data_IF_258017777845
#
_entry.id   IF_258017777845
#
_cell.length_a   1.000
_cell.length_b   1.000
_cell.length_c   1.000
_cell.angle_alpha   90.00
_cell.angle_beta   90.00
_cell.angle_gamma   90.00
#
_symmetry.space_group_name_H-M   'P 1'
#
loop_
_entity.id
_entity.type
_entity.pdbx_description
1 polymer ?
#
# COMPACT_ATOMS: atom_id res chain seq x y z
N UNK A 1 -9.75 28.65 -10.28
CA UNK A 1 -9.14 27.15 -9.43
C UNK A 1 -9.19 26.96 -8.39
N UNK A 2 -10.71 26.31 -7.62
CA UNK A 2 -10.68 25.96 -6.30
C UNK A 2 -9.12 25.40 -5.46
N UNK A 3 -8.84 26.21 -4.33
CA UNK A 3 -8.51 25.94 -3.64
C UNK A 3 -7.73 24.24 -3.32
N UNK A 4 -7.28 23.28 -3.48
CA UNK A 4 -7.01 22.34 -3.09
C UNK A 4 -7.43 21.76 -1.81
N UNK A 5 -8.18 21.38 -1.37
CA UNK A 5 -8.09 20.89 0.25
C UNK A 5 -8.37 19.33 0.21
N UNK A 6 -7.69 18.54 0.90
CA UNK A 6 -7.53 17.11 1.36
C UNK A 6 -7.97 16.95 2.62
N UNK A 7 -8.68 15.43 2.31
CA UNK A 7 -9.11 14.97 4.01
C UNK A 7 -8.16 13.71 4.01
N UNK A 8 -6.97 12.97 4.95
CA UNK A 8 -6.58 12.25 4.56
C UNK A 8 -6.67 11.60 5.74
N UNK A 9 -7.82 10.41 6.11
CA UNK A 9 -7.85 9.34 7.38
C UNK A 9 -7.18 8.14 7.33
N UNK A 10 -6.51 8.00 8.56
CA UNK A 10 -5.54 7.26 8.97
C UNK A 10 -4.44 8.05 9.25
N UNK A 11 -4.13 8.70 9.98
CA UNK A 11 -3.27 9.99 9.61
C UNK A 11 -2.35 10.29 10.69
N UNK A 12 -2.34 9.15 11.74
CA UNK A 12 -1.58 8.65 12.48
C UNK A 12 -0.52 7.32 12.43
N UNK A 13 -0.77 6.53 11.21
CA UNK A 13 -0.59 5.78 10.26
C UNK A 13 0.68 5.92 9.33
N UNK A 14 1.55 4.82 8.99
CA UNK A 14 2.42 5.22 8.19
C UNK A 14 2.20 5.98 6.95
N UNK A 15 1.77 5.44 6.43
CA UNK A 15 0.97 5.83 5.00
C UNK A 15 0.15 7.75 5.13
N UNK A 16 -0.76 7.33 6.28
CA UNK A 16 -1.52 8.48 6.50
C UNK A 16 -0.79 9.84 6.90
N UNK A 17 0.12 10.06 7.94
CA UNK A 17 1.31 10.53 8.11
C UNK A 17 2.08 10.77 6.95
N UNK A 18 2.71 9.82 6.69
CA UNK A 18 3.64 10.52 5.27
C UNK A 18 2.49 11.19 4.35
N UNK A 19 1.50 10.64 4.12
CA UNK A 19 0.42 12.05 2.77
C UNK A 19 0.69 12.97 3.59
N UNK A 20 0.16 13.51 4.95
CA UNK A 20 -0.20 14.74 5.91
C UNK A 20 0.91 15.65 5.53
N UNK A 21 2.18 14.75 5.86
CA UNK A 21 3.31 15.47 6.13
C UNK A 21 4.39 16.27 4.70
N UNK A 22 3.50 15.45 3.97
CA UNK A 22 3.84 15.59 2.31
C UNK A 22 3.43 16.76 1.74
N UNK A 23 1.40 16.82 2.25
CA UNK A 23 1.16 17.78 1.42
C UNK A 23 1.27 19.23 2.26
N UNK A 24 1.73 19.19 3.30
CA UNK A 24 1.87 19.92 4.16
C UNK A 24 2.68 20.84 3.86
N UNK A 25 4.36 20.15 3.88
CA UNK A 25 5.28 20.49 2.87
C UNK A 25 5.13 21.46 1.92
N UNK A 26 4.37 21.18 0.97
CA UNK A 26 4.27 21.78 -0.53
C UNK A 26 2.94 22.57 -0.24
N UNK A 27 2.78 22.99 1.06
CA UNK A 27 1.91 24.33 0.88
C UNK A 27 0.31 24.16 0.75
N UNK A 28 -0.15 22.58 1.01
CA UNK A 28 -1.63 22.32 0.13
C UNK A 28 -2.11 21.99 1.56
N UNK A 29 -3.61 22.59 1.77
CA UNK A 29 -4.50 22.65 2.79
C UNK A 29 -4.67 20.84 3.05
N UNK A 30 -4.26 20.45 4.08
CA UNK A 30 -4.81 18.88 4.63
C UNK A 30 -5.21 19.09 5.96
N UNK A 31 -6.23 18.49 6.32
CA UNK A 31 -7.14 17.50 7.57
C UNK A 31 -7.01 16.14 7.57
N UNK A 32 -6.16 15.82 8.95
CA UNK A 32 -5.79 14.65 9.18
C UNK A 32 -6.70 14.43 9.88
N UNK A 33 -7.83 12.55 10.40
CA UNK A 33 -8.47 12.24 11.02
C UNK A 33 -7.77 10.78 11.45
N UNK A 34 -7.65 10.47 12.92
CA UNK A 34 -7.35 9.40 12.95
C UNK A 34 -8.09 8.94 14.33
N UNK A 35 -8.24 7.30 14.61
CA UNK A 35 -8.46 6.91 16.27
C UNK A 35 -7.72 7.74 17.72
N UNK A 36 -6.28 7.64 17.13
CA UNK A 36 -5.12 8.02 17.31
C UNK A 36 -4.68 9.77 17.34
N UNK A 37 -4.38 10.25 18.72
CA UNK A 37 -3.87 11.67 18.23
C UNK A 37 -2.63 11.79 17.94
N UNK A 38 -1.92 12.12 17.04
CA UNK A 38 -0.05 12.40 16.24
C UNK A 38 -0.53 13.60 15.82
N UNK A 39 1.22 13.62 15.26
CA UNK A 39 1.23 15.26 14.56
C UNK A 39 0.78 15.51 13.46
N UNK A 40 -0.10 14.50 12.67
CA UNK A 40 -0.60 14.64 11.29
C UNK A 40 -1.89 14.53 11.66
N UNK A 41 -2.29 14.52 12.80
CA UNK A 41 -3.70 14.51 13.12
C UNK A 41 -4.68 15.60 13.85
N UNK A 42 -5.49 16.29 13.35
CA UNK A 42 -6.17 17.28 13.52
C UNK A 42 -7.49 16.85 14.15
N UNK A 43 -8.21 15.60 13.77
CA UNK A 43 -9.49 15.54 13.53
C UNK A 43 -9.57 13.97 15.03
N UNK A 44 -9.52 13.91 15.81
CA UNK A 44 -8.92 12.32 16.92
C UNK A 44 -10.72 11.79 16.74
N UNK A 45 -10.98 10.77 16.11
CA UNK A 45 -12.40 10.33 16.28
C UNK A 45 -12.21 9.00 15.09
N UNK A 46 -13.29 8.02 14.99
CA UNK A 46 -13.49 6.56 13.72
C UNK A 46 -14.28 7.76 12.69
N UNK A 47 -13.74 6.70 11.52
CA UNK A 47 -14.67 7.05 10.36
C UNK A 47 -15.65 6.09 10.74
N UNK A 48 -16.07 5.02 11.59
CA UNK A 48 -17.17 4.89 11.69
C UNK A 48 -18.50 5.79 12.33
N UNK A 49 -17.82 6.68 12.69
CA UNK A 49 -18.73 7.99 13.24
C UNK A 49 -19.26 8.51 12.35
N UNK A 50 -20.50 8.76 11.77
CA UNK A 50 -21.15 9.66 10.44
C UNK A 50 -20.96 10.74 11.01
N UNK A 51 -21.28 11.21 11.92
CA UNK A 51 -21.74 12.87 12.38
C UNK A 51 -20.08 13.54 12.49
N UNK A 52 -18.95 12.88 13.13
CA UNK A 52 -18.05 13.29 12.71
C UNK A 52 -16.94 13.51 11.46
N UNK A 53 -17.51 12.29 10.75
CA UNK A 53 -17.36 12.19 9.56
C UNK A 53 -17.54 13.19 8.32
N UNK A 54 -19.16 13.91 8.76
CA UNK A 54 -19.95 14.38 7.71
C UNK A 54 -19.20 15.92 8.01
N UNK A 55 -18.88 15.92 9.47
CA UNK A 55 -17.98 17.72 9.71
C UNK A 55 -17.07 17.61 8.83
N UNK A 56 -16.11 16.68 8.96
CA UNK A 56 -14.57 16.58 8.53
C UNK A 56 -14.46 16.85 7.31
N UNK A 57 -15.55 16.57 6.67
CA UNK A 57 -16.00 16.30 4.86
C UNK A 57 -16.17 17.78 4.43
N UNK A 58 -16.44 18.65 4.89
CA UNK A 58 -17.11 19.82 5.23
C UNK A 58 -15.93 20.23 4.10
N UNK A 59 -15.96 21.36 2.85
CA UNK A 59 -15.44 21.95 2.05
C UNK A 59 -14.27 21.18 1.40
N UNK A 60 -13.78 19.46 1.70
CA UNK A 60 -12.90 18.91 1.16
C UNK A 60 -13.29 18.87 -0.28
N UNK A 61 -12.28 18.90 -0.86
CA UNK A 61 -11.81 18.40 -2.52
C UNK A 61 -11.79 17.33 -2.88
N UNK A 62 -10.75 16.58 -2.20
CA UNK A 62 -10.20 15.48 -2.28
C UNK A 62 -10.10 14.66 -1.17
N UNK A 63 -10.22 13.00 -1.00
CA UNK A 63 -10.06 12.26 -0.02
C UNK A 63 -9.01 11.22 -0.36
N UNK A 64 -8.06 11.05 0.51
CA UNK A 64 -6.87 10.02 0.72
C UNK A 64 -7.65 9.14 1.58
N UNK A 65 -8.01 8.16 1.52
CA UNK A 65 -8.65 6.97 2.34
C UNK A 65 -7.66 6.34 2.65
N UNK A 66 -6.83 5.92 4.11
CA UNK A 66 -5.93 4.95 4.55
C UNK A 66 -6.13 4.24 5.91
N UNK A 67 -7.13 4.88 6.55
CA UNK A 67 -7.71 3.94 8.01
C UNK A 67 -8.11 2.89 7.53
N UNK A 68 -7.47 1.86 7.94
CA UNK A 68 -8.09 0.49 8.23
C UNK A 68 -7.56 -0.25 9.52
N UNK A 69 -8.38 -1.23 9.72
CA UNK A 69 -7.89 -2.58 10.35
C UNK A 69 -6.91 -3.08 9.20
N UNK A 70 -5.57 -3.53 9.66
CA UNK A 70 -5.13 -4.53 8.35
C UNK A 70 -4.44 -5.41 9.05
N UNK A 71 -3.50 -6.28 8.49
CA UNK A 71 -3.12 -8.04 8.89
C UNK A 71 -2.66 -8.21 10.37
N UNK A 72 -1.83 -7.34 10.32
CA UNK A 72 -1.56 -7.49 11.88
C UNK A 72 -2.51 -7.44 12.93
N UNK A 73 -3.35 -6.38 13.11
CA UNK A 73 -4.83 -6.67 13.70
C UNK A 73 -5.79 -7.70 13.55
N UNK A 74 -5.34 -8.91 12.62
CA UNK A 74 -6.21 -10.41 12.99
C UNK A 74 -5.39 -11.21 14.31
N UNK A 75 -4.94 -10.69 15.32
CA UNK A 75 -4.56 -11.83 16.22
C UNK A 75 -5.49 -10.99 17.51
N UNK A 76 -5.48 -9.52 17.28
CA UNK A 76 -5.81 -8.99 18.30
C UNK A 76 -7.57 -8.49 18.46
N UNK A 77 -8.09 -8.43 17.06
CA UNK A 77 -9.25 -7.28 17.10
C UNK A 77 -10.05 -9.06 16.67
N UNK A 78 -11.61 -8.45 16.83
CA UNK A 78 -12.93 -9.34 16.75
C UNK A 78 -13.16 -8.97 15.05
N UNK A 79 -13.92 -9.98 14.23
CA UNK A 79 -13.81 -9.59 12.58
C UNK A 79 -15.02 -8.68 12.65
N UNK A 80 -15.86 -8.79 13.68
CA UNK A 80 -16.80 -7.21 13.65
C UNK A 80 -16.29 -6.01 13.49
N UNK A 81 -14.66 -5.60 13.90
CA UNK A 81 -14.68 -4.23 14.13
C UNK A 81 -13.98 -4.13 12.42
N UNK A 82 -13.22 -5.12 12.10
CA UNK A 82 -12.56 -5.28 10.71
C UNK A 82 -14.12 -4.85 9.53
N UNK A 83 -15.15 -5.36 10.10
CA UNK A 83 -16.60 -4.74 9.13
C UNK A 83 -16.65 -3.93 9.51
N UNK A 84 -16.88 -3.30 10.74
CA UNK A 84 -17.39 -1.77 10.92
C UNK A 84 -16.27 -0.44 10.36
N UNK A 85 -15.08 -0.75 10.72
CA UNK A 85 -13.83 -0.10 10.19
C UNK A 85 -13.63 0.13 8.93
N UNK A 86 -13.44 -1.16 8.22
CA UNK A 86 -13.16 -1.20 6.79
C UNK A 86 -14.11 -1.42 5.67
N UNK A 87 -15.45 -1.48 6.16
CA UNK A 87 -16.74 -1.50 5.40
C UNK A 87 -17.46 -0.37 6.00
N UNK A 88 -18.05 -0.01 7.13
CA UNK A 88 -19.44 0.64 7.25
C UNK A 88 -18.51 1.95 7.52
N UNK A 89 -17.06 2.13 7.55
CA UNK A 89 -16.39 3.62 8.12
C UNK A 89 -16.07 3.99 6.63
N UNK A 90 -15.48 3.08 5.55
CA UNK A 90 -15.13 3.32 4.47
C UNK A 90 -16.79 3.90 3.77
N UNK A 91 -17.61 3.20 3.61
CA UNK A 91 -19.61 3.77 3.53
C UNK A 91 -19.31 5.12 3.79
N UNK A 92 -19.18 5.43 5.05
CA UNK A 92 -19.38 6.68 5.64
C UNK A 92 -18.62 7.59 4.84
N UNK A 93 -17.58 7.38 4.72
CA UNK A 93 -16.85 8.31 4.19
C UNK A 93 -17.16 8.78 2.47
N UNK A 94 -17.83 7.74 1.84
CA UNK A 94 -18.16 7.62 0.14
C UNK A 94 -19.23 8.48 0.31
N UNK A 95 -20.45 7.97 1.45
CA UNK A 95 -21.58 9.10 1.26
C UNK A 95 -21.21 10.37 1.78
N UNK A 96 -20.35 10.56 2.67
CA UNK A 96 -20.28 12.27 3.01
C UNK A 96 -19.49 12.97 1.79
N UNK A 97 -18.72 12.09 1.21
CA UNK A 97 -17.84 12.73 0.17
C UNK A 97 -18.88 12.85 -1.31
N UNK A 98 -19.48 11.99 -1.42
CA UNK A 98 -21.18 12.54 -2.41
C UNK A 98 -21.48 13.43 -2.28
N UNK A 99 -22.05 14.01 -0.69
CA UNK A 99 -22.72 14.75 0.04
C UNK A 99 -22.00 16.03 0.12
N UNK A 100 -20.75 16.23 -0.29
CA UNK A 100 -20.43 17.29 0.19
C UNK A 100 -19.64 18.00 -1.01
N UNK A 101 -19.64 17.07 -2.43
CA UNK A 101 -19.17 16.86 -3.60
C UNK A 101 -18.01 17.27 -3.99
N UNK A 102 -17.31 16.25 -3.44
CA UNK A 102 -15.99 15.76 -3.43
C UNK A 102 -15.49 15.61 -4.74
N UNK A 103 -14.08 16.23 -5.24
CA UNK A 103 -14.30 16.17 -6.75
C UNK A 103 -12.90 14.65 -6.81
N UNK A 104 -12.32 14.06 -6.05
CA UNK A 104 -11.73 13.13 -6.12
C UNK A 104 -11.71 11.79 -4.63
N UNK A 105 -11.89 10.66 -4.72
CA UNK A 105 -11.85 9.86 -3.80
C UNK A 105 -10.15 8.99 -3.75
N UNK A 106 -9.78 8.71 -3.24
CA UNK A 106 -8.28 7.74 -3.38
C UNK A 106 -8.74 6.72 -2.01
N UNK A 107 -8.66 5.56 -2.80
CA UNK A 107 -9.12 4.36 -1.65
C UNK A 107 -7.63 3.69 -2.05
N UNK A 108 -7.16 3.39 -0.53
CA UNK A 108 -5.66 2.70 -0.37
C UNK A 108 -6.67 1.78 0.10
N UNK A 109 -6.34 0.35 -0.64
CA UNK A 109 -6.35 -1.02 -0.84
C UNK A 109 -5.33 -2.05 -0.66
N UNK A 110 -5.19 -2.87 -1.09
CA UNK A 110 -4.37 -3.99 -0.50
C UNK A 110 -4.02 -5.25 -1.76
N UNK A 111 -2.88 -5.51 -1.52
CA UNK A 111 -2.56 -6.95 -2.52
C UNK A 111 -2.86 -7.86 -1.90
N UNK A 112 -3.09 -7.82 -0.52
CA UNK A 112 -4.33 -9.14 0.06
C UNK A 112 -5.24 -9.42 -0.60
N UNK A 113 -6.00 -8.56 -1.04
CA UNK A 113 -7.27 -8.99 -2.25
C UNK A 113 -6.94 -9.93 -2.92
N UNK A 114 -5.72 -9.99 -3.50
CA UNK A 114 -5.47 -11.31 -4.40
C UNK A 114 -5.57 -13.00 -3.59
N UNK A 115 -4.62 -12.59 -2.25
CA UNK A 115 -5.20 -13.85 -1.60
C UNK A 115 -4.42 -15.09 -2.17
N UNK A 116 -5.33 -16.34 -2.59
CA UNK A 116 -4.84 -17.31 -3.46
C UNK A 116 -4.91 -17.21 -5.01
N UNK A 117 -5.66 -15.90 -5.70
CA UNK A 117 -5.43 -16.09 -6.69
C UNK A 117 -3.91 -16.97 -7.79
N UNK A 118 -4.79 -17.20 -8.34
CA UNK A 118 -3.41 -17.92 -9.52
C UNK A 118 -2.03 -18.66 -8.90
N UNK A 119 -2.41 -18.67 -7.22
CA UNK A 119 -0.57 -19.10 -7.13
C UNK A 119 -0.38 -21.21 -7.37
N UNK A 120 0.27 -21.17 -7.92
CA UNK A 120 0.20 -22.39 -8.33
C UNK A 120 1.40 -23.06 -7.37
N UNK A 121 1.72 -24.34 -8.22
CA UNK A 121 3.20 -25.36 -7.80
C UNK A 121 4.37 -24.85 -8.08
N UNK A 122 3.70 -24.98 -9.73
CA UNK A 122 4.33 -24.79 -11.00
C UNK A 122 5.25 -23.75 -11.43
N UNK A 123 4.41 -22.63 -11.53
CA UNK A 123 4.76 -21.17 -12.05
C UNK A 123 4.59 -20.47 -10.78
N UNK A 124 5.22 -18.78 -11.24
CA UNK A 124 4.98 -17.66 -10.52
C UNK A 124 3.68 -17.31 -11.19
N UNK A 125 2.56 -16.59 -9.78
CA UNK A 125 1.38 -16.09 -10.53
C UNK A 125 1.72 -14.96 -11.21
N UNK A 126 1.30 -14.45 -12.20
CA UNK A 126 1.30 -12.96 -12.85
C UNK A 126 -0.20 -12.25 -12.19
N UNK A 127 0.37 -11.10 -11.68
CA UNK A 127 -0.68 -10.39 -10.79
C UNK A 127 -1.07 -8.98 -11.54
N UNK A 128 -2.31 -8.97 -12.58
CA UNK A 128 -2.26 -7.87 -12.92
C UNK A 128 -3.67 -7.41 -12.40
N UNK A 129 -4.04 -6.08 -12.59
CA UNK A 129 -5.87 -5.80 -11.35
C UNK A 129 -6.70 -6.84 -12.44
N UNK A 130 -6.67 -7.07 -13.43
CA UNK A 130 -7.42 -8.20 -14.35
C UNK A 130 -8.03 -9.65 -13.24
N UNK A 131 -6.87 -9.82 -12.74
CA UNK A 131 -6.91 -10.84 -11.75
C UNK A 131 -8.31 -10.80 -10.74
N UNK A 132 -8.74 -11.85 -10.43
CA UNK A 132 -9.83 -11.74 -9.53
C UNK A 132 -9.51 -12.20 -8.26
N UNK A 133 -10.16 -11.31 -7.17
CA UNK A 133 -9.67 -11.53 -5.59
C UNK A 133 -10.11 -12.83 -5.05
N UNK A 134 -9.38 -13.51 -4.17
CA UNK A 134 -9.66 -14.35 -3.80
C UNK A 134 -8.80 -14.07 -2.41
N UNK A 135 -9.26 -13.39 -1.41
CA UNK A 135 -8.96 -13.10 -0.25
C UNK A 135 -8.67 -13.94 0.82
N UNK A 136 -7.74 -14.38 1.49
CA UNK A 136 -7.32 -14.92 2.37
C UNK A 136 -7.75 -15.26 4.00
N UNK A 137 -8.08 -14.13 4.05
CA UNK A 137 -8.94 -13.77 5.89
C UNK A 137 -9.86 -12.44 5.68
N UNK A 138 -9.91 -11.94 6.79
CA UNK A 138 -10.96 -11.05 7.28
C UNK A 138 -10.24 -9.71 6.66
N UNK A 139 -9.22 -9.19 6.76
CA UNK A 139 -8.76 -8.12 6.04
C UNK A 139 -8.86 -7.94 4.63
N UNK A 140 -8.01 -8.89 3.95
CA UNK A 140 -8.42 -9.29 2.30
C UNK A 140 -9.70 -9.27 2.51
N UNK A 141 -10.63 -9.72 2.73
CA UNK A 141 -12.12 -9.89 2.74
C UNK A 141 -13.28 -8.28 2.80
N UNK A 142 -12.58 -7.49 4.26
CA UNK A 142 -13.38 -6.83 3.99
C UNK A 142 -12.82 -5.47 3.03
N UNK A 143 -11.27 -5.49 2.52
CA UNK A 143 -11.15 -4.62 1.72
C UNK A 143 -11.32 -5.12 0.25
N UNK A 144 -11.54 -6.14 -0.18
CA UNK A 144 -12.45 -6.41 -1.49
C UNK A 144 -13.87 -5.72 -1.53
N UNK A 145 -14.68 -6.01 -0.09
CA UNK A 145 -16.16 -5.74 -0.02
C UNK A 145 -16.04 -4.24 -0.15
N UNK A 146 -15.26 -3.47 0.45
CA UNK A 146 -15.03 -1.99 0.50
C UNK A 146 -14.81 -1.95 -0.84
N UNK A 147 -13.67 -1.90 -1.66
CA UNK A 147 -13.79 -1.79 -3.21
C UNK A 147 -14.94 -1.80 -4.02
N UNK A 148 -15.45 -2.64 -3.70
CA UNK A 148 -17.07 -3.37 -4.56
C UNK A 148 -18.09 -1.78 -4.17
N UNK A 149 -18.19 -1.95 -2.81
CA UNK A 149 -19.22 -0.94 -2.08
C UNK A 149 -18.68 1.09 -3.31
N UNK A 150 -17.44 0.51 -2.96
CA UNK A 150 -16.99 2.05 -3.47
C UNK A 150 -17.51 2.01 -5.12
N UNK A 151 -17.13 1.20 -5.75
CA UNK A 151 -17.67 0.88 -7.07
C UNK A 151 -19.16 1.46 -7.47
N UNK A 152 -19.84 0.68 -6.51
CA UNK A 152 -21.64 1.17 -6.44
C UNK A 152 -21.74 2.22 -6.25
N UNK A 153 -20.80 2.75 -5.71
CA UNK A 153 -21.21 4.59 -4.98
C UNK A 153 -20.80 5.43 -6.41
N UNK A 154 -19.73 4.76 -6.92
CA UNK A 154 -19.28 5.55 -7.94
C UNK A 154 -20.31 5.67 -9.30
N UNK A 155 -20.79 4.27 -9.47
CA UNK A 155 -21.82 4.65 -10.32
C UNK A 155 -23.11 4.65 -9.93
N UNK A 156 -23.66 4.92 -8.91
CA UNK A 156 -24.90 5.81 -8.11
C UNK A 156 -24.62 7.39 -8.33
N UNK A 157 -23.66 7.89 -8.09
CA UNK A 157 -23.28 9.29 -7.76
C UNK A 157 -22.16 10.24 -8.93
N UNK A 158 -21.51 9.52 -9.73
CA UNK A 158 -20.32 9.58 -10.68
C UNK A 158 -19.31 10.59 -9.11
N UNK A 159 -18.98 9.92 -8.10
CA UNK A 159 -17.56 10.53 -7.52
C UNK A 159 -16.75 9.71 -7.79
N UNK A 160 -15.73 10.29 -8.70
CA UNK A 160 -14.53 9.96 -8.94
C UNK A 160 -13.93 9.33 -8.12
N UNK A 161 -13.98 8.03 -8.20
CA UNK A 161 -12.78 6.77 -6.99
C UNK A 161 -11.61 5.88 -7.59
N UNK A 162 -10.64 6.32 -6.99
CA UNK A 162 -9.42 5.11 -7.41
C UNK A 162 -8.69 4.75 -6.21
N UNK A 163 -9.13 3.55 -7.29
CA UNK A 163 -8.70 2.33 -5.71
C UNK A 163 -7.07 1.86 -6.19
N UNK A 164 -6.24 2.07 -5.34
CA UNK A 164 -4.80 1.59 -4.96
C UNK A 164 -4.49 0.35 -4.31
N UNK A 165 -4.43 -0.65 -5.07
CA UNK A 165 -3.82 -1.98 -4.01
C UNK A 165 -2.33 -2.18 -4.14
N UNK A 166 -2.29 -1.68 -2.85
CA UNK A 166 -0.63 -1.55 -2.52
C UNK A 166 0.02 -2.74 -2.08
N UNK A 167 1.33 -3.02 -2.23
CA UNK A 167 1.74 -3.87 -1.71
C UNK A 167 2.60 -3.30 -0.73
N UNK A 168 3.50 -4.23 -0.04
CA UNK A 168 4.13 -4.10 1.44
C UNK A 168 4.75 -2.66 1.10
N UNK A 169 4.93 -2.10 2.22
CA UNK A 169 5.48 -0.95 2.01
C UNK A 169 6.17 -0.38 3.90
N UNK A 170 5.64 -1.18 5.04
CA UNK A 170 5.68 -0.87 6.28
C UNK A 170 7.49 -1.35 6.50
N UNK A 171 7.98 -0.79 7.36
CA UNK A 171 9.25 -0.67 8.20
C UNK A 171 9.70 -1.77 9.32
N UNK A 172 8.36 -2.12 9.33
CA UNK A 172 8.51 -3.63 10.58
C UNK A 172 8.77 -4.85 9.82
N UNK A 173 9.00 -5.60 10.74
CA UNK A 173 10.08 -7.16 10.10
C UNK A 173 8.79 -7.76 9.66
N UNK A 174 9.17 -9.09 8.92
CA UNK A 174 7.86 -9.53 8.12
C UNK A 174 7.55 -10.80 9.77
N UNK A 175 6.23 -10.95 9.71
CA UNK A 175 4.99 -11.53 10.59
C UNK A 175 5.38 -13.27 10.55
N UNK A 176 6.04 -13.78 9.66
CA UNK A 176 7.04 -15.10 9.79
C UNK A 176 7.86 -15.27 10.06
N UNK A 177 7.76 -15.81 11.36
CA UNK A 177 9.07 -16.24 12.55
C UNK A 177 10.30 -17.37 11.60
N UNK A 178 9.87 -17.88 10.88
CA UNK A 178 10.57 -18.80 10.09
C UNK A 178 11.80 -17.92 9.17
N UNK A 179 11.01 -16.55 8.19
CA UNK A 179 11.18 -15.77 7.69
C UNK A 179 12.51 -14.68 8.34
N UNK A 180 12.24 -14.23 9.58
CA UNK A 180 12.91 -13.86 10.47
C UNK A 180 14.41 -14.74 10.98
N UNK A 181 14.34 -15.68 11.34
CA UNK A 181 15.05 -16.75 12.03
C UNK A 181 16.13 -17.12 10.51
N UNK A 182 15.65 -16.65 9.34
CA UNK A 182 16.56 -17.39 8.40
C UNK A 182 17.15 -16.14 7.41
N UNK A 183 16.84 -14.84 7.68
CA UNK A 183 17.11 -13.96 6.84
C UNK A 183 17.05 -12.56 8.25
N UNK A 184 18.26 -11.30 7.49
CA UNK A 184 18.11 -10.45 7.71
C UNK A 184 17.33 -9.47 7.47
N UNK A 185 16.64 -8.70 8.04
CA UNK A 185 15.37 -7.37 7.59
C UNK A 185 15.50 -7.12 6.51
N UNK A 186 16.60 -6.50 6.21
CA UNK A 186 16.82 -5.90 4.67
C UNK A 186 16.85 -6.37 3.57
N UNK A 187 17.95 -7.80 3.97
CA UNK A 187 17.30 -8.86 3.43
C UNK A 187 16.48 -9.51 2.36
N UNK A 188 15.43 -9.70 3.37
CA UNK A 188 13.87 -9.86 3.34
C UNK A 188 13.31 -8.80 2.52
N UNK A 189 13.32 -7.71 3.01
CA UNK A 189 12.89 -6.52 2.18
C UNK A 189 13.37 -6.00 0.85
N UNK A 190 14.77 -6.38 0.51
CA UNK A 190 15.61 -6.30 -0.47
C UNK A 190 14.95 -7.48 -1.77
N UNK A 191 14.46 -8.83 -1.14
CA UNK A 191 14.03 -9.27 -2.02
C UNK A 191 12.40 -9.31 -2.27
N UNK A 192 11.88 -8.58 -1.87
CA UNK A 192 10.63 -8.45 -1.90
C UNK A 192 10.57 -7.07 -2.90
N UNK A 193 11.18 -6.48 -2.85
CA UNK A 193 11.52 -5.58 -3.96
C UNK A 193 11.39 -5.60 -5.32
N UNK A 194 11.80 -7.01 -5.64
CA UNK A 194 11.89 -8.01 -7.22
C UNK A 194 10.17 -8.21 -7.31
N UNK A 195 9.22 -8.04 -6.85
CA UNK A 195 7.91 -8.73 -6.89
C UNK A 195 6.35 -8.41 -6.09
N UNK A 196 6.99 -7.82 -4.60
CA UNK A 196 5.88 -7.27 -3.82
C UNK A 196 6.22 -6.46 -2.79
N UNK A 197 6.59 -5.62 -2.93
CA UNK A 197 7.36 -4.46 -2.27
C UNK A 197 7.20 -2.92 -2.86
N UNK A 198 6.67 -1.81 -2.21
CA UNK A 198 6.96 -0.77 -2.61
C UNK A 198 7.81 0.45 -1.65
N UNK A 199 8.44 1.69 -2.19
CA UNK A 199 8.93 2.23 -0.73
C UNK A 199 7.80 3.53 -0.55
N UNK A 200 7.42 3.98 0.49
CA UNK A 200 6.83 4.74 1.13
C UNK A 200 6.35 6.29 0.44
N UNK A 201 7.93 6.75 -0.10
CA UNK A 201 7.73 7.67 -1.03
C UNK A 201 6.90 7.54 -2.23
N UNK A 202 7.24 6.29 -3.22
CA UNK A 202 6.29 5.74 -4.19
C UNK A 202 4.77 5.66 -4.00
N UNK A 203 4.28 5.39 -2.71
CA UNK A 203 3.05 4.90 -2.36
C UNK A 203 2.54 6.37 -2.19
N UNK A 204 2.95 7.44 -1.43
CA UNK A 204 2.62 8.59 -1.15
C UNK A 204 2.67 9.58 -3.17
N UNK A 205 3.53 9.36 -3.69
CA UNK A 205 3.42 9.97 -5.00
C UNK A 205 2.27 8.93 -6.03
N UNK A 206 1.79 7.97 -5.98
CA UNK A 206 0.93 7.46 -6.18
C UNK A 206 -0.29 7.58 -5.95
N UNK A 207 -0.85 8.23 -4.53
CA UNK A 207 -1.83 8.60 -4.10
C UNK A 207 -2.32 10.14 -4.13
N UNK A 208 -1.07 10.73 -4.58
CA UNK A 208 -1.08 12.82 -5.22
C UNK A 208 -1.85 12.32 -6.54
N UNK A 209 -0.91 11.72 -7.61
CA UNK A 209 -1.27 11.70 -8.85
C UNK A 209 -2.62 10.74 -8.95
N UNK A 210 -3.08 9.80 -8.23
CA UNK A 210 -4.44 9.50 -8.72
C UNK A 210 -5.85 10.28 -8.29
N UNK A 211 -5.60 11.39 -6.98
CA UNK A 211 -6.08 12.40 -6.42
C UNK A 211 -5.81 13.12 -7.29
N UNK A 212 -5.41 13.35 -8.54
CA UNK A 212 -5.10 14.36 -9.48
C UNK A 212 -5.47 14.19 -10.81
N UNK A 213 -5.44 12.94 -10.83
CA UNK A 213 -5.96 12.15 -12.53
C UNK A 213 -7.38 11.74 -12.05
N UNK A 214 -7.88 11.39 -11.00
CA UNK A 214 -9.11 11.08 -10.27
C UNK A 214 -10.35 11.88 -10.92
N UNK A 215 -10.46 12.52 -11.04
CA UNK A 215 -11.94 13.25 -11.72
C UNK A 215 -11.87 13.15 -13.43
N UNK A 216 -10.64 12.80 -14.24
CA UNK A 216 -10.48 12.54 -15.55
C UNK A 216 -11.26 11.13 -15.68
N UNK A 217 -10.32 9.95 -14.67
CA UNK A 217 -10.64 8.93 -14.86
C UNK A 217 -11.82 8.20 -14.69
N UNK A 218 -12.10 8.80 -13.56
CA UNK A 218 -13.43 8.38 -13.00
C UNK A 218 -13.37 7.16 -11.86
N UNK A 219 -13.19 6.24 -12.72
CA UNK A 219 -13.03 4.79 -11.67
C UNK A 219 -12.23 3.98 -12.11
N UNK A 220 -10.92 3.74 -11.41
CA UNK A 220 -10.08 2.49 -11.61
C UNK A 220 -9.47 1.84 -10.69
N UNK A 221 -9.23 0.62 -10.82
CA UNK A 221 -8.25 -0.26 -9.81
C UNK A 221 -7.08 -0.22 -10.28
N UNK A 222 -5.71 0.06 -9.42
CA UNK A 222 -4.18 -0.08 -9.91
C UNK A 222 -3.49 -0.99 -9.06
N UNK A 223 -2.37 -1.66 -9.29
CA UNK A 223 -1.91 -2.32 -8.52
C UNK A 223 -0.59 -1.31 -8.35
N UNK A 224 0.23 -1.26 -6.76
CA UNK A 224 0.75 -0.20 -6.55
C UNK A 224 2.44 -1.02 -6.02
N UNK A 225 3.01 -1.61 -6.40
CA UNK A 225 4.32 -2.21 -6.64
C UNK A 225 5.58 -1.52 -6.77
N UNK A 226 6.79 -1.51 -6.47
CA UNK A 226 7.92 -1.61 -7.31
C UNK A 226 7.96 -1.85 -8.67
N UNK A 227 8.67 -1.97 -9.86
CA UNK A 227 8.72 -2.19 -10.99
C UNK A 227 9.45 -3.34 -10.32
N UNK A 228 8.58 -4.72 -11.24
CA UNK A 228 9.79 -5.62 -11.53
C UNK A 228 10.37 -5.55 -12.41
N UNK A 229 11.89 -6.54 -12.71
CA UNK A 229 12.39 -6.71 -13.89
C UNK A 229 12.09 -7.69 -14.60
N UNK A 230 10.79 -8.95 -13.99
CA UNK A 230 11.00 -10.55 -14.87
C UNK A 230 9.80 -10.04 -15.74
N UNK A 231 10.12 -10.71 -16.28
CA UNK A 231 9.33 -11.34 -18.20
C UNK A 231 8.04 -11.93 -17.18
N UNK A 232 6.95 -12.48 -17.60
CA UNK A 232 6.16 -13.79 -17.89
C UNK A 232 6.89 -15.11 -18.04
N UNK A 233 7.70 -15.15 -18.98
CA UNK A 233 9.07 -16.52 -19.20
C UNK A 233 9.42 -17.08 -18.22
N UNK A 234 9.73 -16.10 -17.32
CA UNK A 234 10.64 -16.47 -16.26
C UNK A 234 10.00 -17.05 -14.71
N UNK A 235 8.32 -17.12 -14.50
CA UNK A 235 7.52 -17.77 -14.15
C UNK A 235 7.38 -18.48 -13.51
N UNK A 236 7.59 -19.95 -14.40
CA UNK A 236 8.55 -21.19 -14.16
C UNK A 236 9.73 -21.32 -13.25
N UNK A 237 10.79 -20.63 -13.50
CA UNK A 237 12.03 -20.73 -12.77
C UNK A 237 12.02 -19.87 -11.60
N UNK A 238 11.07 -19.19 -11.62
CA UNK A 238 11.01 -18.10 -10.26
C UNK A 238 10.33 -19.16 -9.34
N UNK A 239 9.65 -20.21 -9.36
CA UNK A 239 9.80 -21.03 -8.31
C UNK A 239 10.49 -22.12 -8.21
N UNK A 240 11.49 -22.23 -8.94
CA UNK A 240 12.13 -22.99 -8.71
C UNK A 240 14.19 -22.79 -8.19
N UNK A 241 13.91 -21.39 -8.74
CA UNK A 241 15.26 -21.13 -8.80
C UNK A 241 15.34 -19.71 -9.07
N UNK A 242 14.83 -18.73 -8.34
CA UNK A 242 14.74 -17.19 -8.75
C UNK A 242 16.01 -16.39 -8.67
N UNK A 243 16.99 -17.10 -7.69
CA UNK A 243 18.29 -16.68 -7.71
C UNK A 243 19.04 -16.79 -9.03
N UNK A 244 19.09 -17.79 -10.44
CA UNK A 244 19.18 -17.78 -11.24
C UNK A 244 18.77 -16.60 -12.18
N UNK A 245 17.51 -16.52 -11.59
CA UNK A 245 16.43 -15.33 -13.03
C UNK A 245 17.39 -14.09 -12.16
N UNK A 246 17.26 -13.34 -11.46
CA UNK A 246 17.62 -12.31 -10.69
C UNK A 246 19.24 -12.07 -11.09
N UNK A 247 20.14 -13.16 -10.83
CA UNK A 247 21.40 -13.41 -11.33
C UNK A 247 21.66 -12.53 -13.48
N UNK A 248 20.89 -13.21 -14.02
CA UNK A 248 20.46 -12.98 -15.39
C UNK A 248 19.90 -11.38 -15.37
N UNK A 249 19.65 -10.74 -14.97
CA UNK A 249 19.08 -9.64 -14.44
C UNK A 249 20.14 -8.53 -14.29
N UNK A 250 20.46 -8.83 -13.25
CA UNK A 250 21.40 -8.18 -12.55
C UNK A 250 22.77 -9.04 -11.96
N UNK A 251 23.89 -9.48 -12.91
CA UNK A 251 24.87 -9.75 -12.78
C UNK A 251 26.02 -9.53 -11.54
N UNK A 252 25.78 -8.46 -11.38
CA UNK A 252 26.60 -8.23 -10.13
C UNK A 252 25.56 -8.56 -8.72
N UNK A 253 24.76 -8.67 -8.43
CA UNK A 253 23.71 -9.20 -7.40
C UNK A 253 24.44 -10.21 -6.14
N UNK A 254 24.64 -11.35 -6.99
CA UNK A 254 25.88 -12.31 -6.00
C UNK A 254 26.50 -12.35 -5.79
N UNK A 255 27.21 -11.31 -5.62
CA UNK A 255 28.49 -10.84 -4.91
C UNK A 255 27.99 -9.59 -3.98
N UNK A 256 26.96 -8.75 -4.43
CA UNK A 256 26.96 -7.84 -3.04
C UNK A 256 25.99 -8.21 -2.05
N UNK A 257 25.62 -9.48 -2.37
CA UNK A 257 24.48 -10.56 -1.50
C UNK A 257 25.53 -11.03 -0.88
N UNK A 258 26.68 -11.90 -1.32
CA UNK A 258 27.69 -12.47 -0.34
C UNK A 258 28.13 -11.80 0.57
N UNK A 259 28.84 -10.49 0.26
CA UNK A 259 29.51 -9.42 0.96
C UNK A 259 29.12 -8.85 1.87
N UNK A 260 27.02 -9.21 2.12
CA UNK A 260 26.67 -9.15 3.27
C UNK A 260 26.08 -10.32 4.01
N UNK A 261 25.84 -11.46 3.52
CA UNK A 261 25.55 -12.70 3.96
C UNK A 261 24.14 -12.79 3.73
N UNK A 262 23.75 -12.18 2.69
CA UNK A 262 22.45 -12.25 2.06
C UNK A 262 22.26 -13.54 0.94
N UNK A 263 20.70 -14.05 1.24
CA UNK A 263 20.88 -14.81 0.07
C UNK A 263 19.20 -14.58 -0.58
N UNK A 264 19.10 -14.86 -1.76
CA UNK A 264 18.00 -14.76 -2.21
C UNK A 264 16.81 -15.94 -1.87
N UNK A 265 15.48 -15.65 -1.85
CA UNK A 265 14.32 -16.71 -1.41
C UNK A 265 14.73 -18.28 -2.36
N UNK A 266 14.32 -19.48 -2.15
CA UNK A 266 14.34 -20.19 -2.28
C UNK A 266 13.22 -20.52 -4.03
N UNK A 267 12.21 -19.42 -3.30
CA UNK A 267 10.82 -19.31 -4.42
C UNK A 267 10.34 -18.26 -4.42
N UNK A 268 9.55 -17.81 -5.26
CA UNK A 268 9.18 -16.47 -5.63
C UNK A 268 7.54 -17.16 -6.32
N UNK A 269 6.90 -17.13 -5.52
CA UNK A 269 5.12 -17.33 -5.77
C UNK A 269 4.25 -16.43 -6.48
N UNK A 270 4.52 -15.47 -6.47
CA UNK A 270 3.97 -14.28 -7.43
C UNK A 270 4.54 -13.12 -7.61
N UNK A 271 3.98 -12.27 -8.60
CA UNK A 271 4.79 -10.94 -9.21
C UNK A 271 3.87 -10.16 -9.56
N UNK A 272 3.86 -8.95 -8.58
CA UNK A 272 3.10 -7.93 -8.83
C UNK A 272 3.00 -6.92 -10.43
N UNK A 273 2.07 -6.43 -11.08
CA UNK A 273 2.50 -5.72 -12.23
C UNK A 273 1.44 -4.35 -12.16
N UNK A 274 2.66 -3.76 -12.07
CA UNK A 274 2.29 -2.20 -11.94
C UNK A 274 1.86 -1.24 -13.26
N UNK A 275 2.10 -2.44 -14.43
CA UNK A 275 2.29 -1.52 -15.97
C UNK A 275 0.99 -0.41 -15.95
N UNK A 276 -0.24 -0.58 -15.68
CA UNK A 276 -1.47 0.28 -15.58
C UNK A 276 -1.25 1.32 -15.09
N UNK A 277 -1.12 1.38 -13.87
CA UNK A 277 -0.62 2.22 -13.06
C UNK A 277 0.10 4.06 -13.55
N UNK A 278 1.36 3.01 -14.19
CA UNK A 278 2.75 3.82 -14.39
C UNK A 278 1.74 4.43 -16.03
N UNK A 279 0.97 3.66 -16.65
CA UNK A 279 0.38 3.90 -17.91
C UNK A 279 -0.81 5.01 -17.92
N UNK A 280 -1.37 5.17 -17.07
CA UNK A 280 -3.09 5.99 -16.52
C UNK A 280 -2.49 6.80 -15.71
N UNK A 281 -1.68 6.85 -14.75
CA UNK A 281 -1.55 7.84 -14.01
C UNK A 281 -0.60 8.87 -13.73
N UNK A 282 0.60 8.22 -15.20
CA UNK A 282 2.02 8.53 -15.27
C UNK A 282 3.10 8.45 -13.97
N UNK A 283 2.33 7.64 -13.28
CA UNK A 283 3.44 7.22 -12.12
C UNK A 283 4.61 6.21 -12.48
N UNK A 284 5.84 6.80 -11.44
CA UNK A 284 7.06 6.64 -11.97
C UNK A 284 8.07 5.80 -10.46
N UNK A 285 7.72 4.91 -10.19
CA UNK A 285 7.94 4.14 -8.81
C UNK A 285 9.56 4.80 -8.81
N UNK A 286 10.64 5.14 -8.03
CA UNK A 286 11.82 5.36 -7.64
C UNK A 286 12.24 4.73 -7.31
N UNK A 287 12.07 3.83 -6.22
CA UNK A 287 12.96 2.80 -5.40
C UNK A 287 12.87 1.32 -6.27
N UNK A 288 13.28 1.11 -7.15
CA UNK A 288 12.94 -0.44 -7.68
C UNK A 288 14.32 -1.14 -7.17
N UNK A 289 14.42 -2.49 -7.77
CA UNK A 289 15.25 -3.42 -7.17
C UNK A 289 16.70 -2.90 -7.85
N UNK A 290 16.88 -1.82 -8.90
CA UNK A 290 17.92 -1.93 -10.02
C UNK A 290 18.58 -0.50 -8.70
N UNK A 291 18.03 0.41 -7.85
CA UNK A 291 18.46 1.10 -7.16
C UNK A 291 18.99 0.54 -5.59
N UNK A 292 18.61 -0.40 -4.90
CA UNK A 292 18.47 -1.25 -4.16
C UNK A 292 20.17 -1.80 -4.05
N UNK A 293 20.15 -2.35 -5.70
CA UNK A 293 21.61 -3.03 -5.83
C UNK A 293 22.96 -1.40 -5.63
N UNK A 294 22.36 -0.43 -6.35
CA UNK A 294 22.95 1.03 -6.08
C UNK A 294 23.19 1.21 -4.77
N UNK A 295 22.95 1.64 -4.09
CA UNK A 295 22.71 1.71 -2.76
C UNK A 295 23.65 0.59 -2.18
N UNK A 296 23.51 -1.13 -2.06
CA UNK A 296 24.34 -1.66 -1.56
C UNK A 296 25.63 -1.23 -2.35
N UNK A 297 26.24 -1.30 -3.63
CA UNK A 297 27.64 -1.00 -3.95
C UNK A 297 27.95 0.26 -3.30
N UNK A 298 27.38 0.99 -2.64
CA UNK A 298 27.31 2.31 -2.58
C UNK A 298 27.72 2.10 -0.70
N UNK A 299 27.36 1.54 0.02
CA UNK A 299 27.10 0.97 1.21
C UNK A 299 25.98 2.33 2.15
N UNK A 300 25.01 2.20 1.20
CA UNK A 300 24.37 3.37 1.49
C UNK A 300 23.12 2.13 1.52
N UNK A 301 21.73 3.38 2.76
CA UNK A 301 20.83 3.17 2.64
C UNK A 301 19.55 2.93 1.93
N UNK A 302 18.75 1.81 1.05
CA UNK A 302 18.50 2.27 0.18
C UNK A 302 16.56 2.33 0.42
N UNK A 303 16.50 2.37 1.35
CA UNK A 303 15.43 3.46 1.97
C UNK A 303 14.86 4.86 1.70
N UNK A 304 13.97 4.88 0.71
CA UNK A 304 13.89 6.99 1.01
C UNK A 304 14.31 7.39 2.17
N UNK A 305 14.12 8.53 2.11
CA UNK A 305 14.31 9.79 3.43
C UNK A 305 13.07 9.65 4.08
N UNK A 306 11.71 9.89 3.49
CA UNK A 306 10.42 9.45 3.77
C UNK A 306 10.01 8.35 4.42
N UNK A 307 11.05 7.26 4.05
CA UNK A 307 10.52 6.22 4.60
C UNK A 307 11.04 5.91 6.13
N UNK A 308 12.35 6.53 6.11
CA UNK A 308 13.29 6.94 7.18
C UNK A 308 12.68 7.28 8.26
N UNK A 309 12.30 8.62 7.97
CA UNK A 309 11.47 9.75 8.46
C UNK A 309 10.31 9.15 9.12
N UNK A 310 9.86 8.87 8.92
CA UNK A 310 8.04 7.67 9.34
C UNK A 310 8.74 6.53 10.16
N UNK A 311 9.52 6.48 10.24
CA UNK A 311 10.12 4.71 10.91
C UNK A 311 8.77 3.77 11.40
N UNK A 312 9.38 2.90 12.43
CA UNK A 312 8.40 1.76 12.73
C UNK A 312 7.49 2.86 13.56
N UNK A 313 6.04 2.26 13.19
CA UNK A 313 5.12 3.15 14.25
C UNK A 313 4.32 1.82 15.62
N UNK A 314 4.55 0.54 15.08
CA UNK A 314 3.85 0.20 16.30
C UNK A 314 1.76 0.14 15.91
N UNK A 315 1.31 -1.03 15.93
CA UNK A 315 0.06 -1.25 15.71
C UNK A 315 -0.99 -1.45 16.99
N UNK A 316 -0.28 -2.03 18.19
CA UNK A 316 -0.94 -2.18 19.63
C UNK A 316 -0.31 -1.29 20.76
N UNK A 317 -1.07 -1.29 21.74
CA UNK A 317 -0.53 -0.64 22.72
C UNK A 317 0.39 -1.74 23.72
N UNK A 318 -0.09 -3.05 23.42
CA UNK A 318 0.63 -4.11 24.02
C UNK A 318 1.74 -4.80 23.08
N UNK A 319 2.80 -4.89 22.68
CA UNK A 319 3.40 -5.72 21.80
C UNK A 319 2.93 -7.20 21.63
N UNK A 320 2.20 -7.43 20.47
CA UNK A 320 1.51 -8.62 20.10
C UNK A 320 2.93 -9.33 18.70
N UNK A 321 4.49 -9.07 18.74
CA UNK A 321 4.70 -9.30 17.88
C UNK A 321 5.74 -7.69 17.53
N UNK A 322 5.97 -8.61 15.93
CA UNK A 322 7.02 -7.67 15.21
C UNK A 322 6.42 -6.32 15.22
N UNK A 323 5.10 -6.43 15.04
CA UNK A 323 4.26 -4.82 14.71
C UNK A 323 3.70 -4.13 15.75
N UNK A 324 4.33 -4.32 16.51
CA UNK A 324 4.28 -3.60 18.01
C UNK A 324 5.69 -3.49 18.80
N UNK A 325 6.64 -3.66 18.19
CA UNK A 325 8.06 -3.03 18.35
C UNK A 325 8.57 -1.92 17.44
#
# INVERSE_FOLDING_TARGET
MSERRFLVTGSSGHLGEALVRTLRRDGVDVVGIDIAAGPATDIVGSIADRGLVAEAMSGMTSVLHTATLHKPHIGSHPRTDFVETNIEGTLSLLEAAVAAGVCSFVYTSTTSAFGHALVGAREAAWITEAVASVPKNIYGATKTAAEDIAHVVHQDSGLPVIVLRTSRFFPEQDDNDRVRNRYRDDNVKANEYLYRRVDLADVVDAHLLAAERGPEIGWAKYVISATTPFSPDDAAQLRTDPGAVVARYFPEQPGLYAARGWSMFPTIDRVYINARARDDLGWQPRYDYRRILDCLAAEQDFRSPLAREMGAKGYHDEPTGVYTT
#
